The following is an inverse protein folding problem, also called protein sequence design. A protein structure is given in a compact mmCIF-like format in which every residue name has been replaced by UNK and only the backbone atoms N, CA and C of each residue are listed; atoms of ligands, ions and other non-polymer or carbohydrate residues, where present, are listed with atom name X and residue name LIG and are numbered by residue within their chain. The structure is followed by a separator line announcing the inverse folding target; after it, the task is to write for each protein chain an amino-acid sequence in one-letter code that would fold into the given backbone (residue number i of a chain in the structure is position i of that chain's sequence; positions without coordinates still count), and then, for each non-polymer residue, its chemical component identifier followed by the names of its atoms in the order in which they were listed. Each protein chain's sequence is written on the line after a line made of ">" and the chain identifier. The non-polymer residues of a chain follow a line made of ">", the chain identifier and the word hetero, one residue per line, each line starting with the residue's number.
data_IF_528552806071
#
_entry.id   IF_528552806071
#
_cell.length_a   1.000
_cell.length_b   1.000
_cell.length_c   1.000
_cell.angle_alpha   90.00
_cell.angle_beta   90.00
_cell.angle_gamma   90.00
#
_symmetry.space_group_name_H-M   'P 1'
#
loop_
_entity.id
_entity.type
_entity.pdbx_description
1 polymer ?
#
# COMPACT_ATOMS: atom_id res chain seq x y z
N UNK A 1 16.58 -9.59 -0.31
CA UNK A 1 17.12 -10.11 -1.29
C UNK A 1 15.73 -11.86 -1.35
N UNK A 2 15.53 -12.12 -0.09
CA UNK A 2 14.53 -13.61 -0.01
C UNK A 2 13.20 -13.41 -0.62
N UNK A 3 12.77 -11.49 -0.91
CA UNK A 3 11.75 -11.65 -1.75
C UNK A 3 11.61 -11.36 -3.29
N UNK A 4 12.86 -10.75 -3.37
CA UNK A 4 13.84 -10.94 -4.93
C UNK A 4 13.54 -12.51 -6.06
N UNK A 5 14.68 -13.03 -4.87
CA UNK A 5 14.84 -14.43 -4.98
C UNK A 5 13.17 -15.45 -5.47
N UNK A 6 12.38 -15.18 -4.45
CA UNK A 6 11.11 -16.07 -4.70
C UNK A 6 10.69 -15.29 -5.97
N UNK A 7 10.57 -14.10 -6.49
CA UNK A 7 9.92 -13.48 -7.50
C UNK A 7 10.87 -13.94 -8.91
N UNK A 8 12.12 -14.38 -8.69
CA UNK A 8 12.68 -14.54 -9.60
C UNK A 8 12.48 -16.34 -10.08
N UNK A 9 12.23 -16.73 -9.05
CA UNK A 9 12.33 -18.11 -9.03
C UNK A 9 10.53 -18.53 -9.23
N UNK A 10 10.00 -17.47 -9.21
CA UNK A 10 8.58 -17.65 -9.83
C UNK A 10 8.39 -17.54 -11.40
N UNK A 11 9.24 -16.54 -11.73
CA UNK A 11 9.89 -16.72 -13.65
C UNK A 11 10.30 -17.70 -13.90
N UNK A 12 11.33 -18.33 -13.38
CA UNK A 12 12.04 -19.34 -13.79
C UNK A 12 11.96 -20.73 -13.57
N UNK A 13 12.09 -20.93 -12.56
CA UNK A 13 12.39 -22.26 -11.71
C UNK A 13 10.79 -22.81 -11.38
N UNK A 14 10.19 -21.95 -10.87
CA UNK A 14 9.22 -22.71 -10.39
C UNK A 14 7.70 -21.99 -10.67
N UNK A 15 7.17 -22.43 -12.34
CA UNK A 15 6.19 -21.57 -12.70
C UNK A 15 5.06 -21.24 -11.99
N UNK A 16 4.08 -20.86 -12.11
CA UNK A 16 2.66 -20.36 -11.61
C UNK A 16 2.01 -21.81 -12.17
N UNK A 17 1.64 -22.79 -11.11
CA UNK A 17 0.13 -23.82 -11.39
C UNK A 17 -0.99 -23.26 -11.47
N UNK A 18 -1.61 -24.33 -12.57
CA UNK A 18 -2.84 -23.91 -12.28
C UNK A 18 -4.00 -24.05 -11.29
N UNK A 19 -3.57 -25.00 -10.47
CA UNK A 19 -3.97 -25.06 -9.04
C UNK A 19 -3.75 -24.14 -8.29
N UNK A 20 -2.74 -22.94 -8.00
CA UNK A 20 -2.07 -22.09 -7.05
C UNK A 20 -2.84 -20.85 -8.23
N UNK A 21 -3.35 -20.98 -9.36
CA UNK A 21 -4.38 -20.02 -9.96
C UNK A 21 -5.69 -20.28 -9.09
N UNK A 22 -6.20 -21.25 -9.33
CA UNK A 22 -7.82 -21.39 -9.33
C UNK A 22 -7.58 -21.16 -7.29
N UNK A 23 -7.06 -21.49 -6.83
CA UNK A 23 -6.67 -21.22 -5.27
C UNK A 23 -6.91 -19.72 -5.28
N UNK A 24 -6.27 -18.64 -5.76
CA UNK A 24 -5.42 -17.28 -5.40
C UNK A 24 -7.20 -16.70 -6.19
N UNK A 25 -8.21 -17.47 -7.09
CA UNK A 25 -8.97 -16.82 -7.96
C UNK A 25 -10.38 -16.98 -6.42
N UNK A 26 -10.26 -18.25 -5.90
CA UNK A 26 -11.49 -18.64 -5.09
C UNK A 26 -10.80 -17.24 -4.20
N UNK A 27 -10.01 -16.86 -3.13
CA UNK A 27 -9.74 -16.43 -2.56
C UNK A 27 -10.31 -14.84 -2.61
N UNK A 28 -9.59 -14.25 -4.14
CA UNK A 28 -9.92 -12.69 -4.59
C UNK A 28 -11.59 -12.75 -4.72
N UNK A 29 -12.27 -13.30 -5.11
CA UNK A 29 -13.67 -13.29 -5.09
C UNK A 29 -14.48 -13.31 -3.88
N UNK A 30 -13.99 -14.41 -2.89
CA UNK A 30 -14.41 -14.48 -1.59
C UNK A 30 -14.33 -12.97 -0.99
N UNK A 31 -13.25 -12.48 -1.38
CA UNK A 31 -12.95 -11.10 -0.81
C UNK A 31 -13.67 -9.85 -1.13
N UNK A 32 -14.31 -10.00 -2.43
CA UNK A 32 -14.90 -9.46 -3.29
C UNK A 32 -16.12 -9.18 -2.76
N UNK A 33 -16.81 -10.76 -2.61
CA UNK A 33 -18.32 -10.60 -2.11
C UNK A 33 -18.21 -10.39 -0.62
N UNK A 34 -17.44 -10.51 0.00
CA UNK A 34 -17.20 -9.99 1.57
C UNK A 34 -17.44 -8.40 1.40
N UNK A 35 -16.58 -7.77 0.72
CA UNK A 35 -16.68 -6.14 0.68
C UNK A 35 -17.11 -5.53 0.32
N UNK A 36 -18.17 -6.05 -0.78
CA UNK A 36 -19.93 -5.77 -1.72
C UNK A 36 -20.41 -5.01 -0.50
N UNK A 37 -20.28 -5.99 1.02
CA UNK A 37 -21.46 -5.10 1.79
C UNK A 37 -21.14 -3.68 2.43
N UNK A 38 -19.90 -3.72 2.05
CA UNK A 38 -19.72 -2.10 3.10
C UNK A 38 -19.26 -1.00 2.30
N UNK A 39 -20.20 0.28 2.39
CA UNK A 39 -19.62 1.26 1.59
C UNK A 39 -18.84 1.91 1.19
N UNK A 40 -17.78 1.57 2.01
CA UNK A 40 -16.15 1.97 2.38
C UNK A 40 -15.68 1.78 0.85
N UNK A 41 -15.84 0.10 1.20
CA UNK A 41 -15.49 -0.93 -0.85
C UNK A 41 -16.10 -0.02 -1.82
N UNK A 42 -17.36 0.24 -1.94
CA UNK A 42 -18.11 0.65 -3.22
C UNK A 42 -17.58 2.10 -3.53
N UNK A 43 -17.29 2.80 -2.37
CA UNK A 43 -16.61 4.37 -2.79
C UNK A 43 -15.27 4.11 -3.57
N UNK A 44 -14.11 3.17 -2.77
CA UNK A 44 -13.14 2.54 -3.58
C UNK A 44 -13.27 2.44 -4.89
N UNK A 45 -14.40 1.51 -5.45
CA UNK A 45 -14.78 0.78 -6.27
C UNK A 45 -15.10 2.04 -7.58
N UNK A 46 -15.70 3.00 -7.14
CA UNK A 46 -16.37 3.83 -7.89
C UNK A 46 -15.16 4.90 -8.46
N UNK A 47 -14.10 5.39 -7.47
CA UNK A 47 -13.14 6.62 -7.16
C UNK A 47 -12.87 6.04 -8.53
N UNK A 48 -12.07 4.75 -8.49
CA UNK A 48 -11.09 4.39 -9.86
C UNK A 48 -11.81 4.10 -11.25
N UNK A 49 -13.06 4.19 -11.38
CA UNK A 49 -13.89 4.79 -12.54
C UNK A 49 -13.68 5.81 -13.34
N UNK A 50 -13.69 7.07 -12.57
CA UNK A 50 -12.77 8.53 -13.04
C UNK A 50 -11.79 8.83 -13.73
N UNK A 51 -10.62 7.47 -13.67
CA UNK A 51 -9.52 7.42 -13.72
C UNK A 51 -9.10 7.40 -15.42
N UNK A 52 -8.34 8.54 -15.76
CA UNK A 52 -8.06 8.33 -17.43
C UNK A 52 -7.00 7.46 -17.84
N UNK A 53 -6.31 7.23 -16.42
CA UNK A 53 -5.45 6.11 -16.86
C UNK A 53 -5.60 4.65 -17.39
N UNK A 54 -7.35 4.50 -16.92
CA UNK A 54 -7.98 3.26 -16.84
C UNK A 54 -8.76 3.52 -18.00
N UNK A 55 -9.01 3.29 -19.14
CA UNK A 55 -9.56 4.01 -20.53
C UNK A 55 -11.04 3.07 -20.40
N UNK A 56 -11.33 2.08 -20.00
CA UNK A 56 -12.05 1.29 -20.64
C UNK A 56 -12.87 0.75 -19.11
N UNK A 57 -12.48 1.39 -17.66
CA UNK A 57 -13.38 0.90 -16.94
C UNK A 57 -14.22 1.61 -16.30
N UNK A 58 -15.78 0.68 -17.22
CA UNK A 58 -16.89 1.57 -16.93
C UNK A 58 -18.00 1.03 -15.86
N UNK A 59 -19.33 1.50 -15.17
CA UNK A 59 -19.56 1.31 -14.25
C UNK A 59 -20.00 -0.49 -14.34
N UNK A 60 -20.28 -0.90 -15.43
CA UNK A 60 -20.39 -2.42 -15.58
C UNK A 60 -19.45 -3.26 -14.88
N UNK A 61 -18.08 -2.81 -15.30
CA UNK A 61 -16.73 -3.84 -14.39
C UNK A 61 -17.03 -3.73 -12.98
N UNK A 62 -17.73 -3.56 -11.89
CA UNK A 62 -18.51 -4.09 -10.58
C UNK A 62 -19.24 -5.74 -11.14
N UNK A 63 -20.06 -5.69 -12.53
CA UNK A 63 -20.53 -6.85 -12.61
C UNK A 63 -20.13 -7.68 -13.32
N UNK A 64 -19.09 -7.35 -14.29
CA UNK A 64 -18.12 -8.36 -14.80
C UNK A 64 -16.92 -8.26 -14.33
N UNK A 65 -16.71 -8.39 -12.55
CA UNK A 65 -15.61 -8.36 -11.82
C UNK A 65 -15.32 -10.45 -11.66
N UNK A 66 -16.48 -10.97 -11.63
CA UNK A 66 -16.83 -12.83 -11.80
C UNK A 66 -15.58 -13.02 -13.23
N UNK A 67 -16.59 -12.70 -14.19
CA UNK A 67 -16.33 -12.84 -15.84
C UNK A 67 -14.71 -12.66 -15.86
N UNK A 68 -14.04 -11.22 -15.20
CA UNK A 68 -12.95 -11.22 -15.48
C UNK A 68 -11.92 -12.35 -14.76
N UNK A 69 -11.59 -12.04 -13.59
CA UNK A 69 -11.27 -13.40 -12.39
C UNK A 69 -11.13 -14.51 -13.23
N UNK A 70 -12.38 -14.95 -13.86
CA UNK A 70 -12.51 -16.45 -14.29
C UNK A 70 -12.05 -16.79 -15.17
N UNK A 71 -11.64 -16.01 -16.49
CA UNK A 71 -10.63 -15.46 -17.76
C UNK A 71 -9.42 -14.80 -17.47
N UNK A 72 -8.86 -15.09 -16.66
CA UNK A 72 -7.76 -15.09 -16.21
C UNK A 72 -6.79 -16.33 -16.02
N UNK A 73 -5.75 -16.48 -17.22
CA UNK A 73 -5.10 -17.81 -17.19
C UNK A 73 -3.43 -17.24 -16.67
N UNK A 74 -2.90 -18.34 -16.50
CA UNK A 74 -1.61 -18.88 -15.45
C UNK A 74 -0.68 -18.06 -16.84
N UNK A 75 -0.43 -17.91 -18.48
CA UNK A 75 0.05 -16.96 -19.26
C UNK A 75 0.19 -15.32 -18.27
N UNK A 76 -1.30 -15.32 -18.52
CA UNK A 76 -1.47 -13.68 -18.02
C UNK A 76 -0.70 -13.01 -16.48
N UNK A 77 -0.62 -13.81 -15.80
CA UNK A 77 0.38 -13.91 -14.61
C UNK A 77 1.79 -14.16 -15.10
N UNK A 78 2.28 -14.64 -16.09
CA UNK A 78 3.68 -15.02 -16.33
C UNK A 78 4.05 -13.58 -16.99
N UNK A 79 3.16 -13.36 -17.85
CA UNK A 79 3.22 -12.15 -18.59
C UNK A 79 3.43 -10.67 -17.71
N UNK A 80 2.48 -10.67 -16.80
CA UNK A 80 2.94 -9.99 -15.69
C UNK A 80 3.73 -9.86 -14.87
N UNK A 81 4.58 -10.61 -14.55
CA UNK A 81 6.09 -10.92 -13.94
C UNK A 81 7.16 -10.67 -14.69
N UNK A 82 6.50 -10.89 -16.11
CA UNK A 82 7.70 -10.19 -17.16
C UNK A 82 7.84 -8.77 -17.01
N UNK A 83 6.48 -7.83 -17.30
CA UNK A 83 6.37 -6.70 -17.03
C UNK A 83 6.78 -6.04 -15.82
N UNK A 84 7.00 -6.87 -14.51
CA UNK A 84 7.19 -6.03 -13.18
C UNK A 84 8.78 -5.41 -13.05
N UNK A 85 9.26 -5.61 -13.76
CA UNK A 85 10.45 -4.14 -13.85
C UNK A 85 11.52 -4.81 -12.56
N UNK A 86 11.71 -6.59 -12.66
CA UNK A 86 12.31 -6.82 -11.68
C UNK A 86 14.09 -7.04 -11.75
N UNK A 87 14.65 -5.76 -12.52
CA UNK A 87 15.91 -6.07 -12.81
C UNK A 87 16.74 -5.08 -12.00
N UNK A 88 18.01 -5.33 -11.62
CA UNK A 88 18.71 -5.09 -10.80
C UNK A 88 18.87 -2.86 -10.67
N UNK A 89 18.33 -2.63 -11.26
CA UNK A 89 18.24 -1.26 -11.14
C UNK A 89 17.25 -0.47 -10.50
N UNK A 90 15.67 -1.70 -10.93
CA UNK A 90 14.24 -1.02 -10.71
C UNK A 90 13.75 -1.42 -9.38
N UNK A 91 14.36 -2.26 -8.40
CA UNK A 91 14.19 -2.74 -6.90
C UNK A 91 14.52 -2.37 -5.89
N UNK A 92 13.55 -1.31 -5.37
CA UNK A 92 14.37 -0.44 -4.20
C UNK A 92 13.81 -1.23 -3.35
N UNK A 93 14.82 -1.76 -1.90
CA UNK A 93 14.73 -1.94 -0.68
C UNK A 93 14.66 -0.92 0.09
N UNK A 94 13.60 -0.50 1.17
CA UNK A 94 14.01 0.30 2.21
C UNK A 94 14.13 -0.72 3.54
N UNK A 95 15.08 0.13 3.97
CA UNK A 95 15.36 -0.73 5.55
C UNK A 95 14.85 0.14 6.62
N UNK A 96 13.66 0.23 7.22
CA UNK A 96 13.49 1.59 8.27
C UNK A 96 14.11 0.72 9.56
N UNK A 97 15.21 1.56 10.03
CA UNK A 97 15.66 1.00 11.44
C UNK A 97 15.45 2.12 12.45
N UNK A 98 14.58 1.74 13.31
CA UNK A 98 14.29 2.34 14.27
C UNK A 98 15.52 1.92 15.64
N UNK A 99 16.06 3.64 15.63
CA UNK A 99 17.09 3.30 16.67
C UNK A 99 16.54 4.20 17.81
N UNK A 100 16.57 3.39 19.01
CA UNK A 100 15.90 4.03 20.51
C UNK A 100 16.85 4.73 21.35
N UNK A 101 16.74 5.63 21.30
CA UNK A 101 17.71 6.92 21.62
C UNK A 101 18.21 6.42 22.82
N UNK A 102 19.46 5.96 22.50
CA UNK A 102 20.42 5.82 23.79
C UNK A 102 20.82 7.00 24.77
N UNK A 103 20.49 6.85 25.83
CA UNK A 103 20.39 8.00 26.72
C UNK A 103 18.87 7.73 27.52
N UNK A 104 18.31 7.07 27.87
CA UNK A 104 17.73 7.36 29.10
C UNK A 104 17.66 6.16 30.01
N UNK A 105 18.50 6.41 31.07
CA UNK A 105 18.87 5.83 31.88
C UNK A 105 17.50 6.15 32.63
N UNK A 106 16.80 5.15 32.88
CA UNK A 106 15.84 4.36 33.81
C UNK A 106 15.85 4.23 34.64
N UNK A 107 16.00 5.51 35.57
CA UNK A 107 16.20 4.96 37.40
C UNK A 107 14.91 4.67 37.51
N UNK A 108 14.95 2.76 38.20
CA UNK A 108 14.02 2.11 38.79
C UNK A 108 13.45 3.53 40.13
N UNK A 109 12.91 4.76 40.46
CA UNK A 109 11.51 5.00 40.67
C UNK A 109 10.46 4.56 40.46
N UNK A 110 9.90 3.40 40.24
CA UNK A 110 8.32 3.57 41.01
C UNK A 110 7.31 4.04 40.43
N UNK A 111 7.10 4.17 39.27
CA UNK A 111 5.57 4.79 38.58
C UNK A 111 5.58 3.34 37.47
N UNK A 112 4.20 3.02 37.47
CA UNK A 112 3.35 2.16 36.70
C UNK A 112 3.63 2.50 35.62
N UNK A 113 4.18 2.32 34.48
CA UNK A 113 4.06 2.69 32.89
C UNK A 113 2.79 2.67 31.72
N UNK A 114 1.69 2.93 32.32
CA UNK A 114 0.41 2.52 31.63
C UNK A 114 1.38 2.80 30.24
N UNK A 115 1.14 1.74 29.83
CA UNK A 115 0.79 1.53 28.60
C UNK A 115 0.39 2.11 27.44
N UNK A 116 1.14 3.01 26.45
CA UNK A 116 -0.43 3.34 25.15
C UNK A 116 -0.03 1.91 24.61
N UNK A 117 -1.50 1.43 25.11
CA UNK A 117 -2.51 0.48 24.16
C UNK A 117 -2.40 1.47 22.96
N UNK A 118 -1.43 1.12 21.78
CA UNK A 118 -1.94 1.65 20.35
C UNK A 118 -3.60 1.11 20.31
N UNK A 119 -4.40 1.49 20.38
CA UNK A 119 -5.76 1.16 20.47
C UNK A 119 -6.19 0.96 18.58
N UNK A 120 -6.36 -0.29 18.59
CA UNK A 120 -7.05 -0.24 17.19
C UNK A 120 -8.72 0.66 17.26
N UNK A 121 -8.93 1.55 17.02
CA UNK A 121 -10.03 1.67 16.34
C UNK A 121 -9.89 3.40 15.93
N UNK A 122 -10.27 4.02 14.82
CA UNK A 122 -11.01 5.23 14.40
C UNK A 122 -10.23 6.60 14.59
N UNK A 123 -9.79 7.03 13.25
CA UNK A 123 -10.40 8.66 13.31
C UNK A 123 -9.84 9.71 14.53
N UNK A 124 -8.50 9.88 14.22
CA UNK A 124 -7.59 11.43 14.62
C UNK A 124 -7.38 11.98 13.58
N UNK A 125 -6.97 13.25 13.63
CA UNK A 125 -6.56 14.14 13.07
C UNK A 125 -5.35 14.49 13.37
N UNK A 126 -4.28 14.10 12.73
CA UNK A 126 -2.87 14.60 12.37
C UNK A 126 -2.61 16.17 12.59
N UNK A 127 -2.77 16.40 14.07
CA UNK A 127 -2.31 17.65 13.98
C UNK A 127 -0.72 17.83 14.15
N UNK A 128 -0.43 18.62 12.94
CA UNK A 128 1.15 19.12 12.82
C UNK A 128 1.70 19.78 13.48
N UNK A 129 1.73 19.36 14.51
CA UNK A 129 2.71 20.30 15.92
C UNK A 129 3.71 21.01 15.48
N UNK A 130 3.36 22.51 14.88
CA UNK A 130 4.97 23.09 14.48
C UNK A 130 5.91 23.38 15.45
N UNK A 131 7.29 22.35 15.10
CA UNK A 131 8.32 22.69 16.04
C UNK A 131 8.90 24.15 15.39
N UNK A 132 8.63 25.11 16.36
CA UNK A 132 9.63 26.24 15.57
C UNK A 132 11.24 25.79 16.08
N UNK A 133 11.67 25.46 15.08
CA UNK A 133 13.61 25.64 15.37
C UNK A 133 13.70 27.20 15.16
N UNK A 134 14.74 27.23 16.05
CA UNK A 134 15.45 29.06 16.16
C UNK A 134 16.49 28.55 15.11
N UNK A 135 17.07 29.86 14.23
CA UNK A 135 17.75 30.24 13.72
C UNK A 135 18.19 29.79 12.20
N UNK A 136 17.41 30.46 11.44
CA UNK A 136 17.73 30.96 9.60
C UNK A 136 16.76 32.08 9.57
N UNK A 137 17.39 33.08 9.48
CA UNK A 137 17.56 34.46 9.09
C UNK A 137 17.41 34.42 7.63
N UNK A 138 16.10 34.34 6.66
CA UNK A 138 16.37 34.25 5.59
C UNK A 138 15.48 35.80 4.93
N UNK A 139 16.22 36.83 4.61
CA UNK A 139 15.35 38.06 3.96
C UNK A 139 13.94 37.87 3.17
N UNK A 140 12.97 38.73 3.88
CA UNK A 140 11.81 38.79 3.35
C UNK A 140 12.10 39.81 1.87
N UNK A 141 11.80 39.61 0.88
CA UNK A 141 11.37 40.31 -0.56
C UNK A 141 10.16 40.15 -0.59
N UNK A 142 9.08 41.28 -0.26
CA UNK A 142 7.52 41.66 -0.40
C UNK A 142 7.84 41.44 -1.90
N UNK A 143 6.31 40.55 -1.65
CA UNK A 143 5.28 40.94 -2.76
C UNK A 143 4.33 41.83 -2.86
N UNK A 144 3.49 42.55 -3.38
CA UNK A 144 3.13 43.72 -3.48
C UNK A 144 1.64 43.01 -3.51
N UNK A 145 0.14 43.69 -3.02
CA UNK A 145 -0.95 42.94 -3.18
C UNK A 145 -1.50 43.43 -4.49
N UNK A 146 -2.27 42.39 -5.44
CA UNK A 146 -2.66 42.86 -6.40
C UNK A 146 -4.09 43.24 -6.37
N UNK A 147 -4.25 44.33 -7.40
CA UNK A 147 -5.30 45.31 -7.86
C UNK A 147 -6.46 44.45 -8.32
#
# INVERSE_FOLDING_TARGET
>A
DACKETLEALRTTNPITPDNLESAKRVVLNRHEGELRTSGYWATLMSGLQEESIPLKGPLSVTDYHAVIEAITTRDLQLTLECLGLDEGELYTAIGRTVQPEGIELEDDGIVKASPMAGMNRGGALMAKKVSAPGWIFPSNGIPPAQ
#
